data_IF_256301482241
#
_entry.id   IF_256301482241
#
_cell.length_a   1.000
_cell.length_b   1.000
_cell.length_c   1.000
_cell.angle_alpha   90.00
_cell.angle_beta   90.00
_cell.angle_gamma   90.00
#
_symmetry.space_group_name_H-M   'P 1'
#
loop_
_entity.id
_entity.type
_entity.pdbx_description
1 polymer ?
#
# COMPACT_ATOMS: atom_id res chain seq x y z
N UNK A 1 -1.04 15.77 -16.80
CA UNK A 1 -0.25 15.23 -15.25
C UNK A 1 -1.05 14.13 -14.45
N UNK A 2 -0.78 12.80 -14.81
CA UNK A 2 -1.58 11.36 -14.08
C UNK A 2 -1.12 11.35 -12.78
N UNK A 3 -2.15 11.73 -12.04
CA UNK A 3 -2.02 12.11 -10.63
C UNK A 3 -2.51 10.72 -9.59
N UNK A 4 -1.46 9.71 -9.36
CA UNK A 4 -1.78 8.41 -9.02
C UNK A 4 -2.60 8.28 -7.45
N UNK A 5 -3.72 7.84 -7.25
CA UNK A 5 -4.11 8.54 -5.55
C UNK A 5 -4.14 6.83 -5.04
N UNK A 6 -3.51 7.06 -4.07
CA UNK A 6 -3.29 5.83 -3.25
C UNK A 6 -4.57 6.31 -2.44
N UNK A 7 -5.42 4.58 -2.15
CA UNK A 7 -6.23 4.92 -0.81
C UNK A 7 -5.92 3.63 -0.26
N UNK A 8 -5.66 3.77 1.21
CA UNK A 8 -5.61 2.79 2.02
C UNK A 8 -6.93 2.60 2.79
N UNK A 9 -7.31 1.07 2.52
CA UNK A 9 -8.23 0.28 3.02
C UNK A 9 -7.78 -0.44 4.25
N UNK A 10 -8.02 0.25 4.98
CA UNK A 10 -8.13 -0.84 6.44
C UNK A 10 -8.75 -0.86 6.65
N UNK A 11 -8.85 -2.65 6.17
CA UNK A 11 -9.03 -3.95 7.03
C UNK A 11 -8.80 -4.50 8.80
N UNK A 12 -9.30 -3.53 9.47
CA UNK A 12 -9.35 -3.91 11.11
C UNK A 12 -9.75 -5.47 11.00
N UNK A 13 -8.48 -6.43 11.34
CA UNK A 13 -8.69 -7.75 11.76
C UNK A 13 -9.00 -7.76 13.03
N UNK A 14 -9.99 -8.01 14.28
CA UNK A 14 -10.22 -7.90 15.31
C UNK A 14 -9.36 -8.85 15.81
N UNK A 15 -8.20 -8.89 17.10
CA UNK A 15 -8.26 -9.85 17.85
C UNK A 15 -8.90 -11.59 18.21
N UNK A 16 -10.54 -11.44 17.62
CA UNK A 16 -10.53 -12.79 17.49
C UNK A 16 -10.57 -13.45 16.12
N UNK A 17 -10.13 -13.38 14.79
CA UNK A 17 -9.51 -14.41 14.66
C UNK A 17 -8.18 -15.21 14.61
N UNK A 18 -7.41 -14.56 15.43
CA UNK A 18 -5.67 -14.53 15.90
C UNK A 18 -6.23 -15.65 17.02
N UNK A 19 -6.97 -15.50 17.80
CA UNK A 19 -7.39 -16.45 18.81
C UNK A 19 -7.94 -18.15 18.18
N UNK A 20 -8.52 -18.04 17.18
CA UNK A 20 -8.95 -19.26 16.61
C UNK A 20 -7.94 -19.96 15.40
N UNK A 21 -7.53 -19.30 15.03
CA UNK A 21 -6.35 -19.68 14.25
C UNK A 21 -5.54 -20.72 14.93
N UNK A 22 -4.86 -20.11 16.16
CA UNK A 22 -4.29 -20.79 17.14
C UNK A 22 -4.86 -21.45 17.46
N UNK A 23 -6.67 -21.86 17.95
CA UNK A 23 -7.20 -22.82 18.10
C UNK A 23 -7.31 -23.84 17.43
N UNK A 24 -7.50 -23.68 15.88
CA UNK A 24 -7.53 -24.48 14.60
C UNK A 24 -5.77 -25.52 14.99
N UNK A 25 -5.15 -24.82 15.13
CA UNK A 25 -3.40 -25.06 15.05
C UNK A 25 -3.33 -26.29 16.36
N UNK A 26 -3.72 -26.28 17.62
CA UNK A 26 -3.57 -26.96 18.31
C UNK A 26 -4.84 -28.13 18.41
N UNK A 27 -6.30 -28.13 18.44
CA UNK A 27 -7.22 -28.73 18.41
C UNK A 27 -7.55 -29.45 17.31
N UNK A 28 -6.97 -29.07 15.99
CA UNK A 28 -6.92 -29.83 14.43
C UNK A 28 -6.22 -30.29 13.91
N UNK A 29 -5.14 -31.12 14.34
CA UNK A 29 -4.48 -31.57 13.45
C UNK A 29 -4.22 -32.32 12.21
N UNK A 30 -6.13 -32.77 12.06
CA UNK A 30 -6.30 -33.20 10.64
C UNK A 30 -6.51 -32.46 9.77
N UNK A 31 -6.66 -31.18 9.95
CA UNK A 31 -6.84 -30.31 8.66
C UNK A 31 -5.66 -30.27 7.79
N UNK A 32 -6.14 -30.34 6.50
CA UNK A 32 -4.79 -29.89 5.76
C UNK A 32 -4.44 -28.84 5.82
N UNK A 33 -3.34 -28.74 6.05
CA UNK A 33 -2.29 -27.32 6.04
C UNK A 33 -2.28 -27.34 7.40
N UNK A 34 -2.78 -27.95 8.75
CA UNK A 34 -2.22 -28.10 9.54
C UNK A 34 -0.88 -28.23 10.45
N UNK A 35 -0.13 -28.89 9.50
CA UNK A 35 1.21 -28.60 8.95
C UNK A 35 1.83 -27.80 9.14
N UNK A 36 2.01 -26.44 8.80
CA UNK A 36 2.25 -25.20 8.70
C UNK A 36 2.46 -24.85 10.21
N UNK A 37 3.35 -24.35 10.60
CA UNK A 37 3.83 -23.29 11.36
C UNK A 37 2.99 -21.74 11.37
N UNK A 38 1.17 -21.84 11.69
CA UNK A 38 0.24 -20.67 11.88
C UNK A 38 0.50 -20.36 12.83
N UNK A 39 1.36 -20.36 14.29
CA UNK A 39 1.81 -19.48 15.03
C UNK A 39 3.03 -18.41 14.74
N UNK A 40 3.95 -18.60 13.89
CA UNK A 40 4.63 -17.92 12.98
C UNK A 40 4.33 -17.23 12.58
N UNK A 41 3.18 -17.48 11.50
CA UNK A 41 2.64 -16.98 10.09
C UNK A 41 1.82 -15.62 11.18
N UNK A 42 1.16 -16.22 11.91
CA UNK A 42 0.42 -15.11 12.86
C UNK A 42 1.23 -13.77 13.51
N UNK A 43 2.20 -14.44 14.03
CA UNK A 43 2.87 -13.25 14.76
C UNK A 43 3.84 -12.50 13.88
N UNK A 44 3.90 -13.01 13.18
CA UNK A 44 4.22 -11.99 11.78
C UNK A 44 3.71 -11.41 11.04
N UNK A 45 2.07 -11.67 10.60
CA UNK A 45 0.93 -11.03 10.30
C UNK A 45 0.79 -9.94 11.73
N UNK A 46 0.60 -10.05 12.82
CA UNK A 46 0.23 -8.98 13.63
C UNK A 46 1.34 -8.16 13.84
N UNK A 47 2.49 -8.21 13.84
CA UNK A 47 3.79 -7.20 13.37
C UNK A 47 3.74 -6.49 12.78
N UNK A 48 3.35 -6.80 11.04
CA UNK A 48 3.43 -6.00 10.12
C UNK A 48 2.12 -5.63 10.25
N UNK A 49 1.14 -5.62 10.78
CA UNK A 49 -0.61 -4.53 10.82
C UNK A 49 0.16 -3.45 11.74
N UNK A 50 0.61 -4.00 13.16
CA UNK A 50 1.02 -3.36 13.93
C UNK A 50 1.83 -1.71 13.36
N UNK A 51 2.99 -1.83 11.83
CA UNK A 51 3.46 -1.25 11.69
C UNK A 51 2.54 -0.48 10.61
N UNK A 52 2.03 -0.97 10.61
CA UNK A 52 0.72 -0.49 8.89
C UNK A 52 0.02 0.30 9.66
N UNK A 53 -0.54 0.02 11.12
CA UNK A 53 -1.47 1.28 11.73
C UNK A 53 -0.67 2.57 12.47
N UNK A 54 0.39 2.13 12.37
CA UNK A 54 1.28 3.79 12.57
C UNK A 54 1.55 4.63 11.54
N UNK A 55 0.96 5.75 11.37
CA UNK A 55 0.75 6.34 10.16
C UNK A 55 2.05 7.31 10.15
N UNK A 56 3.12 7.17 11.27
CA UNK A 56 4.39 7.74 11.18
C UNK A 56 5.33 6.96 10.20
N UNK A 57 5.10 5.65 10.24
CA UNK A 57 5.66 5.05 9.38
C UNK A 57 5.10 4.98 8.15
N UNK A 58 4.31 5.27 7.41
CA UNK A 58 3.70 5.68 6.28
C UNK A 58 4.29 6.86 5.75
N UNK A 59 4.05 7.79 7.23
CA UNK A 59 4.59 9.51 6.26
C UNK A 59 6.48 9.00 5.94
N UNK A 60 6.88 7.76 6.36
CA UNK A 60 8.51 7.76 6.30
C UNK A 60 8.51 6.94 4.61
N UNK A 61 7.63 5.75 4.52
CA UNK A 61 7.51 5.27 3.46
C UNK A 61 6.96 6.08 2.27
N UNK A 62 6.09 7.23 2.44
CA UNK A 62 5.36 8.31 1.38
C UNK A 62 6.56 9.24 0.92
N UNK A 63 7.49 9.85 2.08
CA UNK A 63 8.84 10.54 1.96
C UNK A 63 9.63 9.69 0.97
N UNK A 64 9.99 8.76 0.95
CA UNK A 64 10.78 7.84 0.64
C UNK A 64 10.42 7.34 -1.08
N UNK A 65 9.50 7.36 -1.16
CA UNK A 65 8.88 7.08 -2.26
C UNK A 65 8.85 8.11 -3.13
N UNK A 66 8.92 9.40 -2.60
CA UNK A 66 8.66 10.76 -2.96
C UNK A 66 10.57 10.73 -4.12
N UNK A 67 11.49 10.92 -2.88
CA UNK A 67 12.92 10.57 -2.54
C UNK A 67 13.25 9.70 -4.36
N UNK A 68 12.78 8.45 -4.18
CA UNK A 68 13.01 7.50 -5.23
C UNK A 68 12.74 7.84 -6.73
N UNK A 69 11.56 8.22 -6.79
CA UNK A 69 10.80 9.16 -7.81
C UNK A 69 11.05 10.28 -8.22
N UNK A 70 11.69 10.69 -7.32
CA UNK A 70 12.12 12.78 -7.54
C UNK A 70 12.98 12.32 -9.03
N UNK A 71 12.48 13.51 -9.87
CA UNK A 71 13.23 13.65 -11.54
C UNK A 71 12.15 13.10 -12.73
N UNK A 72 11.29 12.40 -12.15
CA UNK A 72 10.10 11.82 -12.50
C UNK A 72 9.16 12.66 -12.77
N UNK A 73 8.86 13.97 -14.06
CA UNK A 73 7.91 14.35 -14.16
C UNK A 73 6.35 14.17 -14.42
N UNK A 74 6.11 12.98 -14.19
CA UNK A 74 4.40 12.54 -14.67
C UNK A 74 4.26 11.55 -13.49
N UNK A 75 5.07 11.18 -12.11
CA UNK A 75 4.83 10.80 -11.27
C UNK A 75 4.74 12.34 -9.93
N UNK A 76 3.57 12.37 -9.73
CA UNK A 76 3.71 12.46 -8.06
C UNK A 76 3.22 12.16 -6.75
N UNK A 77 4.13 12.78 -5.61
CA UNK A 77 3.85 11.84 -4.42
C UNK A 77 3.91 13.39 -3.55
N UNK A 78 2.29 13.36 -3.15
CA UNK A 78 1.91 13.90 -1.90
C UNK A 78 3.11 14.46 -1.15
N UNK A 79 3.18 15.59 -0.57
CA UNK A 79 3.92 16.06 0.52
C UNK A 79 3.13 15.68 1.61
N UNK A 80 4.19 15.30 2.51
CA UNK A 80 3.87 14.54 4.11
C UNK A 80 3.81 16.22 5.07
N UNK A 81 3.16 16.33 5.96
CA UNK A 81 3.03 17.45 6.46
C UNK A 81 3.23 16.65 8.20
N UNK A 82 5.08 16.84 8.93
CA UNK A 82 5.45 16.11 9.58
C UNK A 82 4.70 16.77 11.00
N UNK A 83 4.90 18.31 10.97
CA UNK A 83 4.21 19.10 12.38
C UNK A 83 2.73 18.53 13.05
N UNK A 84 1.87 18.44 11.36
CA UNK A 84 0.91 18.03 12.15
C UNK A 84 0.32 16.74 12.04
N UNK A 85 1.32 15.90 11.82
CA UNK A 85 0.95 14.09 11.76
C UNK A 85 1.59 13.34 13.11
N UNK A 86 0.60 12.25 13.27
CA UNK A 86 0.53 11.83 14.90
C UNK A 86 0.78 10.15 14.43
N UNK A 87 1.11 9.10 15.26
CA UNK A 87 0.66 7.49 14.80
C UNK A 87 -0.51 7.42 14.44
N UNK A 88 -1.33 8.56 14.66
CA UNK A 88 -2.66 7.92 14.66
C UNK A 88 -3.52 8.88 13.38
N UNK A 89 -2.59 9.65 13.18
CA UNK A 89 -3.55 11.01 11.94
C UNK A 89 -2.16 11.07 10.62
N UNK A 90 -2.01 10.60 9.49
CA UNK A 90 -0.99 11.63 8.58
C UNK A 90 -2.23 12.73 7.98
N UNK A 91 -1.23 13.57 7.78
CA UNK A 91 -1.65 15.30 7.49
C UNK A 91 -0.94 15.23 6.32
N UNK A 92 -1.60 14.84 4.98
CA UNK A 92 -0.47 15.37 3.17
C UNK A 92 -1.13 16.04 2.55
N UNK A 93 -0.59 16.27 1.45
CA UNK A 93 -1.02 17.29 0.59
C UNK A 93 -2.34 16.73 -0.15
N UNK A 94 -3.43 17.36 -0.52
CA UNK A 94 -4.61 16.75 -1.18
C UNK A 94 -4.50 16.87 -2.53
N UNK A 95 -4.32 15.99 -3.22
CA UNK A 95 -4.37 15.80 -4.41
C UNK A 95 -5.34 15.50 -5.43
N UNK A 96 -5.74 15.93 -5.97
CA UNK A 96 -7.00 16.06 -7.01
C UNK A 96 -6.96 14.76 -7.73
N UNK A 97 -7.51 14.13 -7.89
CA UNK A 97 -7.51 12.97 -8.83
C UNK A 97 -8.35 11.81 -8.99
N UNK A 98 -8.42 10.76 -10.04
CA UNK A 98 -9.24 10.09 -10.27
C UNK A 98 -9.06 8.94 -10.44
N UNK A 99 -9.61 7.60 -10.40
CA UNK A 99 -9.10 6.18 -10.46
C UNK A 99 -8.65 6.14 -12.26
N UNK A 100 -8.00 5.19 -12.27
CA UNK A 100 -7.82 5.09 -13.56
C UNK A 100 -8.52 3.68 -14.83
N UNK A 101 -9.48 3.29 -13.95
CA UNK A 101 -10.57 2.22 -14.03
C UNK A 101 -11.71 3.41 -14.62
N UNK A 102 -11.62 4.54 -14.27
CA UNK A 102 -12.73 5.47 -14.70
C UNK A 102 -12.50 5.75 -16.37
N UNK A 103 -13.00 4.76 -17.14
CA UNK A 103 -12.40 4.83 -18.36
C UNK A 103 -13.26 5.91 -18.99
N UNK A 104 -14.69 6.79 -18.70
CA UNK A 104 -15.25 7.79 -19.09
C UNK A 104 -14.25 8.89 -19.13
N UNK A 105 -13.69 9.16 -17.69
CA UNK A 105 -13.09 10.21 -17.53
C UNK A 105 -11.60 10.36 -18.20
N UNK A 106 -11.33 8.93 -18.30
CA UNK A 106 -9.72 9.35 -19.23
C UNK A 106 -10.06 9.55 -20.83
N UNK A 107 -11.51 9.02 -21.02
CA UNK A 107 -11.28 9.38 -22.57
C UNK A 107 -11.98 10.99 -22.74
N UNK A 108 -12.61 11.23 -21.47
CA UNK A 108 -13.34 12.90 -21.98
C UNK A 108 -11.98 13.86 -21.84
N UNK A 109 -11.22 13.38 -20.76
CA UNK A 109 -9.54 14.22 -20.81
C UNK A 109 -8.77 13.98 -21.97
N UNK A 110 -9.27 12.96 -22.74
CA UNK A 110 -8.20 12.97 -24.25
C UNK A 110 -7.00 12.35 -23.33
N UNK A 111 -6.75 11.36 -22.41
CA UNK A 111 -5.86 10.70 -22.33
C UNK A 111 -5.36 9.48 -22.92
N UNK A 112 -3.93 9.48 -23.64
CA UNK A 112 -3.72 8.38 -24.31
C UNK A 112 -3.38 7.26 -23.18
N UNK A 113 -4.52 5.94 -23.06
CA UNK A 113 -4.65 4.96 -22.76
C UNK A 113 -3.40 4.23 -22.73
N UNK A 114 -2.20 4.09 -24.37
CA UNK A 114 -1.07 3.12 -24.25
C UNK A 114 -0.30 3.91 -23.25
N UNK A 115 -0.05 5.26 -23.11
CA UNK A 115 0.97 5.53 -22.58
C UNK A 115 0.31 5.56 -20.87
N UNK A 116 -0.96 5.71 -20.73
CA UNK A 116 -0.53 5.52 -19.15
C UNK A 116 -0.45 3.69 -19.01
N UNK A 117 -0.61 3.23 -19.33
CA UNK A 117 -0.33 1.54 -19.86
C UNK A 117 1.18 1.57 -19.11
N UNK A 118 1.96 2.00 -20.24
CA UNK A 118 3.60 2.34 -20.17
C UNK A 118 4.01 2.94 -19.03
N UNK A 119 3.76 3.65 -18.55
CA UNK A 119 4.07 4.77 -17.29
C UNK A 119 3.56 3.96 -15.85
N UNK A 120 2.36 3.52 -15.92
CA UNK A 120 2.35 2.21 -14.84
C UNK A 120 2.74 1.00 -14.49
N UNK A 121 3.04 0.75 -15.92
CA UNK A 121 4.18 -0.43 -15.73
C UNK A 121 5.84 -0.04 -15.57
N UNK A 122 5.88 1.09 -15.96
CA UNK A 122 7.32 1.71 -15.50
C UNK A 122 7.52 2.17 -14.28
N UNK A 123 6.76 2.70 -13.83
CA UNK A 123 6.43 2.98 -12.19
C UNK A 123 6.33 1.46 -11.77
N UNK A 124 6.09 0.22 -12.04
CA UNK A 124 6.19 -0.94 -10.99
C UNK A 124 7.33 -1.66 -11.04
N UNK A 125 8.11 -1.06 -12.39
CA UNK A 125 9.17 -1.81 -12.78
C UNK A 125 10.49 -1.01 -12.31
N UNK A 126 10.56 -0.30 -11.77
CA UNK A 126 11.56 0.84 -11.32
C UNK A 126 11.34 0.49 -10.03
N UNK A 127 10.31 0.37 -9.06
CA UNK A 127 10.31 0.34 -7.83
C UNK A 127 10.96 -1.43 -7.67
N UNK A 128 10.51 -2.24 -8.28
CA UNK A 128 11.60 -3.73 -8.11
C UNK A 128 12.67 -4.21 -8.86
N UNK A 129 13.26 -2.88 -9.80
CA UNK A 129 14.57 -3.33 -10.44
C UNK A 129 15.53 -2.37 -9.46
N UNK A 130 15.14 -0.81 -10.09
CA UNK A 130 16.05 0.22 -9.36
C UNK A 130 15.88 0.07 -7.36
N UNK A 131 14.39 0.67 -7.19
CA UNK A 131 14.54 0.68 -5.67
C UNK A 131 14.62 -0.37 -4.78
N UNK A 132 14.04 -1.53 -5.03
CA UNK A 132 14.11 -2.87 -4.47
C UNK A 132 13.02 -2.15 -3.22
N UNK A 133 12.01 -1.30 -3.28
CA UNK A 133 11.01 -0.47 -2.75
C UNK A 133 10.12 -0.61 -3.42
N UNK A 134 8.81 -1.51 -2.68
CA UNK A 134 7.77 -1.87 -3.88
C UNK A 134 6.41 -1.79 -2.81
N UNK A 135 5.44 -0.86 -3.82
CA UNK A 135 3.64 -0.51 -3.36
C UNK A 135 3.47 -1.86 -3.39
N UNK A 136 2.59 -2.08 -2.15
CA UNK A 136 2.23 -3.47 -2.94
C UNK A 136 0.18 -3.51 -2.86
N UNK A 137 0.22 -2.65 -2.74
CA UNK A 137 -1.57 -1.87 -3.37
C UNK A 137 -1.20 -0.35 -3.76
N UNK A 138 -1.36 -0.44 -5.31
CA UNK A 138 -1.64 0.14 -6.34
C UNK A 138 -3.04 1.14 -6.23
#
# INVERSE_FOLDING_TARGET
>A
MVRVRFHFCMLLCTCKTCKVITYIHFYCPHIPGADRDWVSIYEESERLLYLEIDYLNEATNCERFARDFSGIDWVRVPEVYRDVSTPRVLTMEFVESFKLTNIEKVEQLGLDRELLAKRTADAFLRQIVETGYFHCDP
#
